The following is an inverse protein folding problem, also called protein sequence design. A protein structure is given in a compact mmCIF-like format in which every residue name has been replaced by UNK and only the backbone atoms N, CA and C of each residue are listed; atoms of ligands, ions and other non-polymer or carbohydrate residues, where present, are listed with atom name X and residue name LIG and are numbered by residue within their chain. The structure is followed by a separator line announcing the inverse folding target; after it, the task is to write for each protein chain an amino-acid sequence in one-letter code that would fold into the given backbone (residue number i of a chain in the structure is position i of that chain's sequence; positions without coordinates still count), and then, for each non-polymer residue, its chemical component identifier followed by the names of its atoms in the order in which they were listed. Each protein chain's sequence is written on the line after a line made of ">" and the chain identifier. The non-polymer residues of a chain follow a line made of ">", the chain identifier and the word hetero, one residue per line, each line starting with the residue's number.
data_IF_272187671432
#
_entry.id   IF_272187671432
#
_cell.length_a   1.000
_cell.length_b   1.000
_cell.length_c   1.000
_cell.angle_alpha   90.00
_cell.angle_beta   90.00
_cell.angle_gamma   90.00
#
_symmetry.space_group_name_H-M   'P 1'
#
loop_
_entity.id
_entity.type
_entity.pdbx_description
1 polymer ?
#
# COMPACT_ATOMS: atom_id res chain seq x y z
N UNK A 1 -11.26 16.96 25.59
CA UNK A 1 -9.13 17.28 25.67
C UNK A 1 -9.44 16.65 24.30
N UNK A 2 -8.03 17.47 23.85
CA UNK A 2 -7.64 16.51 22.58
C UNK A 2 -6.71 15.07 22.59
N UNK A 3 -6.54 14.24 22.36
CA UNK A 3 -6.36 12.76 22.54
C UNK A 3 -4.91 12.88 22.01
N UNK A 4 -4.32 14.04 20.53
CA UNK A 4 -3.17 14.35 20.27
C UNK A 4 -2.73 15.44 20.44
N UNK A 5 -1.84 15.76 20.49
CA UNK A 5 -1.11 17.31 20.58
C UNK A 5 0.20 17.16 20.02
N UNK A 6 0.03 18.42 18.87
CA UNK A 6 1.52 18.77 18.35
C UNK A 6 2.51 18.93 19.44
N UNK A 7 3.46 18.91 18.97
CA UNK A 7 4.64 19.58 20.19
C UNK A 7 5.33 20.46 18.93
N UNK A 8 6.06 20.35 18.09
CA UNK A 8 6.91 20.84 16.92
C UNK A 8 6.48 20.13 15.66
N UNK A 9 6.85 21.86 14.61
CA UNK A 9 6.62 21.21 13.05
C UNK A 9 7.84 21.67 12.55
N UNK A 10 8.67 20.81 12.06
CA UNK A 10 9.62 21.18 10.85
C UNK A 10 9.82 20.69 9.43
N UNK A 11 10.75 21.55 8.92
CA UNK A 11 10.69 21.10 7.48
C UNK A 11 11.97 20.21 7.24
N UNK A 12 12.38 18.60 7.00
CA UNK A 12 13.33 18.83 6.90
C UNK A 12 13.99 18.50 5.64
N UNK A 13 15.61 19.35 5.35
CA UNK A 13 15.85 19.37 3.97
C UNK A 13 17.29 18.78 3.67
N UNK A 14 17.56 18.47 3.03
CA UNK A 14 18.98 17.43 2.10
C UNK A 14 20.33 18.52 3.66
N UNK A 15 20.63 17.36 4.09
CA UNK A 15 21.74 18.20 4.66
C UNK A 15 23.19 18.61 3.51
N UNK A 16 23.01 18.10 2.79
CA UNK A 16 23.86 18.77 1.47
C UNK A 16 23.00 19.93 0.87
N UNK A 17 23.74 20.64 -0.09
CA UNK A 17 23.46 21.92 -0.62
C UNK A 17 22.80 21.41 -1.84
N UNK A 18 21.25 21.47 -2.18
CA UNK A 18 20.75 21.22 -3.45
C UNK A 18 20.79 21.90 -4.65
N UNK A 19 21.60 23.18 -4.93
CA UNK A 19 21.53 23.42 -6.33
C UNK A 19 22.60 22.90 -7.12
N UNK A 20 22.59 22.06 -7.24
CA UNK A 20 23.46 21.04 -8.16
C UNK A 20 22.68 20.00 -8.56
N UNK A 21 21.08 19.52 -7.93
CA UNK A 21 20.55 18.24 -8.01
C UNK A 21 19.77 18.85 -9.18
N UNK A 22 19.21 17.69 -10.14
CA UNK A 22 18.57 17.64 -11.64
C UNK A 22 17.34 17.57 -10.53
N UNK A 23 15.90 17.63 -11.69
CA UNK A 23 14.70 17.44 -11.59
C UNK A 23 14.43 16.11 -11.74
N UNK A 24 13.54 15.39 -10.76
CA UNK A 24 13.43 13.63 -10.96
C UNK A 24 12.45 13.94 -11.93
N UNK A 25 12.77 13.21 -13.16
CA UNK A 25 11.69 12.91 -13.97
C UNK A 25 10.53 11.48 -13.51
N UNK A 26 9.48 11.95 -13.38
CA UNK A 26 8.17 10.74 -12.96
C UNK A 26 8.45 9.52 -13.91
N UNK A 27 8.14 8.25 -13.78
CA UNK A 27 7.72 7.51 -14.63
C UNK A 27 6.45 7.33 -15.65
N UNK A 28 6.13 6.51 -16.39
CA UNK A 28 4.61 6.46 -16.83
C UNK A 28 3.65 6.07 -15.98
N UNK A 29 4.12 5.33 -14.75
CA UNK A 29 3.29 4.00 -13.76
C UNK A 29 3.18 5.31 -12.76
N UNK A 30 3.82 6.38 -12.41
CA UNK A 30 3.82 7.63 -11.71
C UNK A 30 2.98 8.29 -12.49
N UNK A 31 2.94 9.05 -13.32
CA UNK A 31 2.28 9.97 -14.25
C UNK A 31 0.10 8.92 -14.27
N UNK A 32 0.18 7.67 -14.04
CA UNK A 32 -1.20 6.80 -14.37
C UNK A 32 -1.73 6.72 -12.57
N UNK A 33 -1.17 6.86 -11.49
CA UNK A 33 -1.36 6.13 -10.12
C UNK A 33 -2.07 7.66 -9.78
N UNK A 34 -3.52 6.97 -9.21
CA UNK A 34 -4.34 8.43 -8.49
C UNK A 34 -3.13 9.60 -7.25
N UNK A 35 -3.71 10.85 -7.58
CA UNK A 35 -3.14 11.81 -6.55
C UNK A 35 -3.76 11.73 -4.88
N UNK A 36 -3.64 10.98 -4.13
CA UNK A 36 -3.64 10.83 -3.01
C UNK A 36 -2.78 9.98 -2.62
N UNK A 37 -3.20 10.70 -0.97
CA UNK A 37 -2.31 10.03 0.22
C UNK A 37 -2.17 9.03 1.01
N UNK A 38 -1.53 7.75 0.56
CA UNK A 38 -1.83 6.61 1.58
C UNK A 38 -1.34 6.81 2.75
N UNK A 39 -1.79 6.16 3.62
CA UNK A 39 -1.26 6.34 5.14
C UNK A 39 -0.92 5.04 5.29
N UNK A 40 0.51 4.87 6.57
CA UNK A 40 1.11 3.88 7.18
C UNK A 40 2.22 4.26 8.68
N UNK A 41 1.45 3.24 9.08
CA UNK A 41 1.73 3.29 10.71
C UNK A 41 2.46 2.36 11.27
N UNK A 42 3.61 2.85 11.86
CA UNK A 42 4.52 1.91 12.32
C UNK A 42 4.74 2.19 13.66
N UNK A 43 5.00 1.18 15.05
CA UNK A 43 4.80 1.00 15.74
C UNK A 43 5.56 0.45 16.70
N UNK A 44 6.33 0.89 17.84
CA UNK A 44 7.52 0.97 18.34
C UNK A 44 7.66 0.57 19.62
N UNK A 45 7.17 -0.65 20.51
CA UNK A 45 7.38 -0.43 21.74
C UNK A 45 8.61 0.03 22.49
N UNK A 46 8.76 0.40 23.39
CA UNK A 46 10.06 0.59 24.02
C UNK A 46 10.28 0.34 25.40
N UNK A 47 10.80 -1.05 25.22
CA UNK A 47 11.06 -1.98 26.98
C UNK A 47 11.55 -0.86 27.44
N UNK A 48 12.22 -0.40 27.31
CA UNK A 48 13.47 0.13 28.58
C UNK A 48 13.20 1.83 28.53
N UNK A 49 12.18 2.13 29.23
CA UNK A 49 11.95 3.58 29.13
C UNK A 49 12.97 4.90 29.74
N UNK A 50 13.65 4.10 30.64
CA UNK A 50 14.44 4.84 31.77
C UNK A 50 15.80 4.81 31.04
N UNK A 51 16.46 4.12 30.21
CA UNK A 51 17.57 4.17 29.46
C UNK A 51 17.11 4.55 27.64
N UNK A 52 15.95 5.10 27.29
CA UNK A 52 15.87 5.74 26.39
C UNK A 52 15.50 7.16 26.70
N UNK A 53 17.06 7.86 26.10
CA UNK A 53 16.84 9.31 25.66
C UNK A 53 15.77 9.32 24.22
N UNK A 54 14.68 9.07 24.41
CA UNK A 54 14.28 10.33 23.61
C UNK A 54 14.21 11.49 23.21
N UNK A 55 15.16 12.33 23.67
CA UNK A 55 14.70 13.45 23.11
C UNK A 55 16.49 13.55 21.79
N UNK A 56 17.59 12.55 22.32
CA UNK A 56 18.30 12.50 21.33
C UNK A 56 17.71 11.18 20.55
N UNK A 57 17.03 10.64 20.72
CA UNK A 57 16.63 9.64 19.53
C UNK A 57 15.63 10.74 18.11
N UNK A 58 14.98 11.46 18.80
CA UNK A 58 14.12 12.49 17.80
C UNK A 58 15.26 13.31 17.38
N UNK A 59 16.49 14.22 17.87
CA UNK A 59 17.18 14.58 16.79
C UNK A 59 17.56 13.92 15.72
N UNK A 60 18.36 12.77 16.66
CA UNK A 60 18.90 11.97 15.89
C UNK A 60 18.33 11.61 14.53
N UNK A 61 16.66 10.96 14.59
CA UNK A 61 15.44 11.06 13.75
C UNK A 61 15.58 12.17 12.60
N UNK A 62 15.45 13.05 12.72
CA UNK A 62 15.78 13.89 12.31
C UNK A 62 16.71 14.42 11.43
N UNK A 63 17.89 14.47 12.37
CA UNK A 63 19.46 14.27 11.40
C UNK A 63 20.10 13.40 10.18
N UNK A 64 19.36 12.09 10.51
CA UNK A 64 19.50 11.04 9.45
C UNK A 64 18.61 11.28 8.91
N UNK A 65 17.41 11.64 8.74
CA UNK A 65 16.22 11.89 7.78
C UNK A 65 17.06 13.07 6.76
N UNK A 66 17.51 13.63 7.21
CA UNK A 66 18.23 15.24 6.56
C UNK A 66 19.49 14.51 5.74
N UNK A 67 20.42 13.57 6.26
CA UNK A 67 21.48 12.81 5.77
C UNK A 67 20.98 12.04 4.31
N UNK A 68 19.48 11.06 4.83
CA UNK A 68 19.41 10.22 4.09
C UNK A 68 18.52 10.73 2.45
N UNK A 69 17.70 12.23 2.60
CA UNK A 69 17.42 13.12 1.63
C UNK A 69 18.53 13.62 0.82
N UNK A 70 19.74 13.10 1.20
CA UNK A 70 20.84 13.68 -0.09
C UNK A 70 20.93 12.43 -0.86
N UNK A 71 20.44 11.26 -1.03
CA UNK A 71 20.22 10.23 -1.71
C UNK A 71 18.89 10.28 -2.27
N UNK A 72 17.72 10.77 -1.21
CA UNK A 72 16.46 10.11 -1.94
C UNK A 72 15.99 11.56 -1.85
N UNK A 73 16.59 12.73 -2.60
CA UNK A 73 16.21 14.37 -2.49
C UNK A 73 15.06 14.75 -3.16
N UNK A 74 14.35 13.33 -4.46
CA UNK A 74 13.08 14.03 -4.91
C UNK A 74 12.37 13.93 -3.82
N UNK A 75 12.21 12.97 -2.68
CA UNK A 75 11.51 13.36 -1.08
C UNK A 75 11.22 14.22 -1.27
N UNK A 76 11.95 15.37 -0.63
CA UNK A 76 12.08 16.89 -0.47
C UNK A 76 11.60 17.96 -1.49
N UNK A 77 11.15 17.34 -2.59
CA UNK A 77 10.43 18.33 -3.35
C UNK A 77 9.21 18.23 -3.69
N UNK A 78 8.98 18.73 -4.68
CA UNK A 78 7.02 19.12 -5.40
C UNK A 78 6.91 18.79 -7.24
N UNK A 79 6.13 18.06 -6.66
CA UNK A 79 5.81 17.42 -7.99
C UNK A 79 5.35 18.73 -9.34
N UNK A 80 6.20 18.82 -10.56
CA UNK A 80 5.45 20.08 -11.10
C UNK A 80 5.14 19.26 -12.49
N UNK A 81 3.32 19.67 -13.09
CA UNK A 81 2.99 18.98 -14.36
C UNK A 81 2.67 17.54 -14.17
N UNK A 82 2.74 16.59 -13.20
CA UNK A 82 2.72 15.33 -13.47
C UNK A 82 3.65 15.16 -14.30
N UNK A 83 4.99 15.59 -14.56
CA UNK A 83 6.02 15.07 -15.62
C UNK A 83 7.69 15.03 -14.70
N UNK A 84 7.31 15.94 -13.53
CA UNK A 84 9.00 15.54 -12.39
C UNK A 84 8.90 16.44 -11.24
N UNK A 85 9.70 16.02 -10.67
CA UNK A 85 9.58 16.99 -9.59
C UNK A 85 10.90 17.59 -9.09
N UNK A 86 10.54 19.04 -8.70
CA UNK A 86 11.75 19.94 -8.49
C UNK A 86 11.66 20.77 -6.75
N UNK A 87 12.05 21.71 -6.79
CA UNK A 87 11.94 22.90 -5.83
C UNK A 87 12.43 21.85 -3.81
N UNK A 88 13.57 21.16 -4.52
CA UNK A 88 13.66 20.62 -3.59
C UNK A 88 14.29 21.10 -1.94
N UNK A 89 14.31 22.63 -1.88
CA UNK A 89 14.51 23.31 -0.72
C UNK A 89 13.42 23.13 0.48
N UNK A 90 12.39 22.90 -0.44
CA UNK A 90 11.02 22.81 0.37
C UNK A 90 10.44 21.76 1.50
N UNK A 91 11.93 21.03 1.43
CA UNK A 91 12.22 19.74 2.64
C UNK A 91 10.59 19.08 2.49
N UNK A 92 11.01 18.28 3.61
CA UNK A 92 9.40 17.08 4.43
C UNK A 92 9.11 17.71 5.52
N UNK A 93 7.62 17.37 5.69
CA UNK A 93 6.98 18.05 6.87
C UNK A 93 7.34 16.71 8.21
N UNK A 94 7.92 17.06 9.26
CA UNK A 94 7.94 16.30 10.18
C UNK A 94 6.92 16.95 11.70
N UNK A 95 6.66 16.05 11.74
CA UNK A 95 5.37 16.40 13.05
C UNK A 95 6.36 15.93 14.47
N UNK A 96 6.35 16.19 15.27
CA UNK A 96 5.98 15.55 17.07
C UNK A 96 5.30 15.69 17.38
N UNK A 97 4.14 14.98 17.77
CA UNK A 97 3.04 14.92 18.48
C UNK A 97 3.15 14.10 20.12
N UNK A 98 2.48 14.26 21.05
CA UNK A 98 2.32 13.80 21.97
C UNK A 98 0.60 12.66 22.34
N UNK A 99 0.64 11.71 22.24
CA UNK A 99 -0.10 10.66 22.41
C UNK A 99 -1.14 11.03 24.13
N UNK A 100 -2.32 11.16 24.48
CA UNK A 100 -2.74 10.73 25.63
C UNK A 100 -2.91 9.99 26.91
N UNK A 101 -3.13 8.39 25.60
CA UNK A 101 -3.25 7.25 26.66
C UNK A 101 -1.89 6.08 26.16
N UNK A 102 -1.94 5.21 26.89
CA UNK A 102 -1.29 4.30 26.81
C UNK A 102 -1.19 3.52 25.14
N UNK A 103 -0.07 3.18 24.71
CA UNK A 103 0.17 2.83 23.59
C UNK A 103 -0.85 1.15 23.22
N UNK A 104 -1.06 0.74 24.30
CA UNK A 104 -1.29 -1.05 24.41
C UNK A 104 -3.27 -0.50 24.08
N UNK A 105 -2.98 0.54 24.86
CA UNK A 105 -4.72 0.97 24.89
C UNK A 105 -4.99 1.49 23.31
N UNK A 106 -4.03 2.64 22.92
CA UNK A 106 -4.58 3.12 21.70
C UNK A 106 -4.71 1.60 20.60
N UNK A 107 -3.58 0.52 20.40
CA UNK A 107 -3.67 -0.06 19.09
C UNK A 107 -5.41 -0.99 19.22
N UNK A 108 -6.13 -0.63 20.43
CA UNK A 108 -7.08 -1.81 20.51
C UNK A 108 -8.43 -0.89 20.39
N UNK A 109 -8.03 0.88 20.24
CA UNK A 109 -9.16 1.73 19.45
C UNK A 109 -9.53 1.20 18.44
N UNK A 110 -10.84 2.20 17.80
CA UNK A 110 -11.16 1.97 16.49
C UNK A 110 -10.23 2.29 15.21
N UNK A 111 -10.01 2.23 14.42
CA UNK A 111 -9.08 2.56 13.43
C UNK A 111 -9.45 3.74 12.91
N UNK A 112 -10.20 4.86 13.23
CA UNK A 112 -10.86 5.90 13.15
C UNK A 112 -9.22 6.41 13.73
N UNK A 113 -8.96 6.37 15.05
CA UNK A 113 -7.98 7.35 15.77
C UNK A 113 -7.05 6.77 15.25
N UNK A 114 -6.72 6.03 14.55
CA UNK A 114 -5.39 5.59 13.95
C UNK A 114 -5.01 6.81 12.88
N UNK A 115 -5.72 7.38 11.84
CA UNK A 115 -5.95 8.53 11.03
C UNK A 115 -5.56 9.84 11.45
N UNK A 116 -5.67 9.94 13.12
CA UNK A 116 -4.73 11.13 13.66
C UNK A 116 -3.34 10.78 13.75
N UNK A 117 -2.86 9.43 13.89
CA UNK A 117 -1.61 9.53 13.86
C UNK A 117 -0.31 9.94 12.72
N UNK A 118 -0.96 10.24 11.54
CA UNK A 118 -0.44 10.59 10.21
C UNK A 118 -0.64 12.20 9.89
N UNK A 119 0.21 12.85 9.45
CA UNK A 119 0.47 14.54 9.57
C UNK A 119 -0.43 14.64 8.39
N UNK A 120 -1.28 14.00 7.14
CA UNK A 120 -2.01 14.07 6.23
C UNK A 120 -2.76 12.99 6.05
N UNK A 121 -4.36 13.97 6.41
CA UNK A 121 -5.20 12.87 5.95
C UNK A 121 -5.48 11.44 5.27
N UNK A 122 -5.79 10.44 5.51
CA UNK A 122 -5.78 9.29 4.52
C UNK A 122 -6.33 9.82 3.08
N UNK A 123 -5.80 9.03 2.53
CA UNK A 123 -6.51 9.38 1.14
C UNK A 123 -6.95 11.27 0.77
N UNK A 124 -6.67 11.99 1.87
CA UNK A 124 -6.72 13.65 1.10
C UNK A 124 -6.29 13.78 -0.53
N UNK A 125 -6.83 14.15 -1.39
CA UNK A 125 -6.85 14.88 -2.54
C UNK A 125 -5.47 15.60 -2.34
N UNK A 126 -4.83 15.67 -3.76
CA UNK A 126 -3.00 16.22 -3.62
C UNK A 126 -4.23 17.59 -4.72
N UNK A 127 -4.58 18.92 -4.36
CA UNK A 127 -5.53 19.79 -4.78
C UNK A 127 -3.99 20.89 -5.57
N UNK A 128 -2.93 20.56 -5.15
CA UNK A 128 -1.97 21.45 -5.47
C UNK A 128 -0.41 21.09 -5.54
N UNK A 129 -0.22 20.23 -6.57
CA UNK A 129 1.33 19.89 -7.16
C UNK A 129 2.09 20.34 -6.64
N UNK A 130 2.21 21.82 -6.70
CA UNK A 130 3.33 22.92 -6.31
C UNK A 130 3.88 22.95 -4.81
N UNK A 131 2.35 22.70 -4.10
CA UNK A 131 2.59 23.26 -2.19
C UNK A 131 2.34 20.92 -1.80
N UNK A 132 2.16 20.35 -2.45
CA UNK A 132 1.95 19.35 -1.99
C UNK A 132 3.02 17.95 -1.67
N UNK A 133 3.73 17.58 -0.52
CA UNK A 133 4.94 17.01 -0.13
C UNK A 133 5.05 15.58 -0.74
N UNK A 134 5.72 14.94 -1.30
CA UNK A 134 5.54 13.62 -1.49
C UNK A 134 5.86 12.61 -0.78
N UNK A 135 5.86 13.40 0.34
CA UNK A 135 5.98 12.28 1.64
C UNK A 135 6.44 13.34 3.23
N UNK A 136 4.95 12.62 4.15
CA UNK A 136 5.80 13.81 5.19
C UNK A 136 5.32 12.58 6.29
N UNK A 137 5.85 13.14 7.65
CA UNK A 137 6.06 12.48 8.76
C UNK A 137 5.33 12.88 10.32
N UNK A 138 4.76 12.01 11.04
CA UNK A 138 4.39 12.41 12.06
C UNK A 138 4.60 11.34 13.38
N UNK A 139 5.44 11.64 14.12
CA UNK A 139 6.52 11.29 15.07
C UNK A 139 4.85 11.08 16.09
N UNK A 140 4.27 10.07 16.77
CA UNK A 140 3.98 9.96 17.70
C UNK A 140 4.44 9.34 19.24
N UNK A 141 4.45 10.17 20.16
CA UNK A 141 5.35 9.70 21.36
C UNK A 141 4.26 9.51 22.42
N UNK A 142 4.19 8.15 23.09
CA UNK A 142 3.17 7.74 24.16
C UNK A 142 3.84 8.20 25.69
N UNK A 143 2.60 8.16 26.39
CA UNK A 143 3.15 8.23 27.89
C UNK A 143 3.84 7.05 28.37
N UNK A 144 3.77 5.11 27.98
CA UNK A 144 4.77 4.55 28.10
C UNK A 144 6.18 4.96 27.58
N UNK A 145 6.52 5.41 27.23
CA UNK A 145 7.82 6.06 25.57
C UNK A 145 7.36 5.58 24.33
N UNK A 146 6.60 4.94 24.39
CA UNK A 146 6.22 3.83 22.88
C UNK A 146 6.63 5.28 21.89
N UNK A 147 6.75 4.42 21.03
CA UNK A 147 7.07 5.49 19.55
C UNK A 147 5.80 5.22 18.11
N UNK A 148 4.81 5.67 17.70
CA UNK A 148 3.77 5.20 16.45
C UNK A 148 4.22 5.87 15.71
N UNK A 149 5.21 6.13 14.38
CA UNK A 149 5.76 6.30 13.17
C UNK A 149 4.67 6.43 12.26
N UNK A 150 4.05 7.52 11.73
CA UNK A 150 2.92 7.90 10.87
C UNK A 150 3.97 8.45 9.40
N UNK A 151 3.13 7.97 8.90
CA UNK A 151 3.78 8.32 7.05
C UNK A 151 2.21 8.54 6.44
N UNK A 152 2.87 9.81 5.77
CA UNK A 152 1.83 10.51 4.71
C UNK A 152 2.33 10.04 3.31
N UNK A 153 2.23 9.34 2.50
CA UNK A 153 2.69 9.16 1.19
C UNK A 153 1.98 9.54 0.07
N UNK A 154 2.16 10.45 -0.49
CA UNK A 154 2.18 10.53 -1.86
C UNK A 154 2.13 9.52 -2.58
N UNK A 155 1.32 8.61 -3.32
CA UNK A 155 1.12 7.18 -4.10
C UNK A 155 2.36 7.99 -5.59
N UNK A 156 2.18 8.69 -5.95
CA UNK A 156 2.52 9.02 -7.55
C UNK A 156 4.13 9.01 -7.60
N UNK A 157 4.86 9.09 -6.56
CA UNK A 157 6.43 9.31 -7.25
C UNK A 157 7.10 7.93 -6.39
N UNK A 158 6.15 6.96 -5.52
CA UNK A 158 6.82 5.93 -4.61
C UNK A 158 5.68 5.05 -4.08
N UNK A 159 5.85 3.62 -4.68
CA UNK A 159 5.27 2.13 -4.12
C UNK A 159 6.02 2.33 -2.74
N UNK A 160 5.17 1.18 -2.14
CA UNK A 160 5.10 0.37 -0.96
C UNK A 160 6.61 0.02 -0.93
N UNK A 161 7.64 -0.90 -1.93
CA UNK A 161 8.70 -1.16 -1.51
C UNK A 161 9.89 0.13 -1.79
N UNK A 162 9.33 0.83 -2.67
CA UNK A 162 10.50 2.66 -3.12
C UNK A 162 10.58 3.12 -1.25
N UNK A 163 9.24 3.20 -0.66
CA UNK A 163 9.01 3.51 0.77
C UNK A 163 9.80 2.79 1.71
N UNK A 164 9.76 1.55 1.39
CA UNK A 164 10.36 0.57 2.38
C UNK A 164 12.13 0.83 2.69
N UNK A 165 12.59 1.28 1.18
CA UNK A 165 14.10 1.20 1.07
C UNK A 165 14.52 2.29 1.60
N UNK A 166 13.63 3.74 1.51
CA UNK A 166 13.89 4.76 2.05
C UNK A 166 13.93 4.72 3.57
N UNK A 167 13.39 4.06 3.94
CA UNK A 167 12.52 3.77 5.39
C UNK A 167 14.33 2.79 5.65
N UNK A 168 14.20 1.69 5.38
CA UNK A 168 15.40 1.09 5.68
C UNK A 168 16.86 2.09 5.51
N UNK A 169 17.08 2.74 4.96
CA UNK A 169 18.12 3.93 4.37
C UNK A 169 17.71 4.49 5.56
N UNK A 170 17.01 5.16 5.86
CA UNK A 170 16.85 6.03 6.93
C UNK A 170 17.34 5.87 8.39
N UNK A 171 16.87 4.29 8.68
CA UNK A 171 16.93 3.32 9.93
C UNK A 171 18.78 3.41 9.79
N UNK A 172 19.32 3.00 8.26
CA UNK A 172 20.59 2.80 8.58
C UNK A 172 21.32 3.88 8.88
N UNK A 173 20.94 5.38 8.56
CA UNK A 173 21.92 6.39 8.84
C UNK A 173 21.38 6.98 10.14
N UNK A 174 20.04 6.18 10.79
CA UNK A 174 19.93 6.86 12.23
C UNK A 174 20.81 5.79 13.38
N UNK A 175 21.21 4.74 12.90
CA UNK A 175 21.97 3.83 13.41
C UNK A 175 23.33 3.97 13.45
N UNK A 176 24.05 4.86 12.54
CA UNK A 176 25.47 4.57 11.73
C UNK A 176 25.85 3.24 11.16
N UNK A 177 24.88 2.40 10.48
CA UNK A 177 24.66 1.79 9.83
C UNK A 177 24.85 1.95 8.25
N UNK A 178 26.24 2.93 8.11
CA UNK A 178 26.01 2.78 6.41
C UNK A 178 25.97 2.32 5.81
N UNK A 179 26.97 0.86 6.28
CA UNK A 179 26.97 0.26 4.95
C UNK A 179 25.80 -0.65 4.66
N UNK A 180 24.24 -0.30 5.24
CA UNK A 180 23.21 -1.11 5.00
C UNK A 180 22.53 0.02 4.20
N UNK A 181 23.24 1.25 3.82
CA UNK A 181 22.26 2.33 2.87
C UNK A 181 21.74 1.56 1.28
N UNK A 182 20.61 1.77 1.25
CA UNK A 182 20.25 1.09 -0.12
C UNK A 182 20.23 2.24 -0.81
N UNK A 183 21.19 2.45 -1.89
CA UNK A 183 21.60 3.72 -2.96
C UNK A 183 20.43 3.66 -3.75
N UNK A 184 19.62 4.62 -3.96
CA UNK A 184 18.51 4.83 -4.90
C UNK A 184 18.78 4.68 -6.47
N UNK A 185 18.80 3.99 -6.96
CA UNK A 185 18.11 3.95 -8.85
C UNK A 185 17.56 5.21 -8.80
N UNK A 186 17.22 6.43 -8.94
CA UNK A 186 16.60 7.77 -9.66
C UNK A 186 16.30 8.40 -11.13
N UNK A 187 16.82 7.51 -12.17
CA UNK A 187 17.02 7.17 -13.38
C UNK A 187 16.11 6.11 -14.20
N UNK A 188 16.54 4.62 -13.77
CA UNK A 188 16.04 3.97 -14.79
C UNK A 188 14.78 3.73 -15.12
N UNK A 189 13.63 3.78 -14.28
CA UNK A 189 11.91 3.88 -14.03
C UNK A 189 11.81 4.63 -15.19
N UNK A 190 12.25 6.19 -15.08
CA UNK A 190 11.78 7.31 -16.35
C UNK A 190 12.40 7.07 -17.61
N UNK A 191 13.94 6.45 -17.50
CA UNK A 191 14.96 6.47 -18.76
C UNK A 191 14.90 5.01 -19.83
N UNK A 192 14.67 3.94 -19.00
CA UNK A 192 14.81 3.14 -19.52
C UNK A 192 13.35 1.92 -19.47
N UNK A 193 12.96 1.98 -18.36
CA UNK A 193 11.79 1.06 -18.03
C UNK A 193 10.64 1.83 -18.68
N UNK A 194 9.73 2.87 -18.48
CA UNK A 194 8.75 3.48 -18.34
C UNK A 194 8.49 5.18 -19.17
N UNK A 195 9.09 5.05 -19.98
CA UNK A 195 9.40 6.54 -20.32
C UNK A 195 8.27 7.69 -19.77
N UNK A 196 8.32 8.65 -19.63
CA UNK A 196 7.20 10.02 -19.09
C UNK A 196 6.45 10.42 -20.61
N UNK A 197 4.79 10.82 -20.74
CA UNK A 197 4.23 10.86 -21.53
C UNK A 197 4.03 12.67 -21.57
N UNK A 198 3.37 13.06 -22.54
CA UNK A 198 3.51 14.25 -22.17
C UNK A 198 1.92 14.46 -21.68
N UNK A 199 1.90 15.75 -20.55
CA UNK A 199 1.16 16.02 -19.85
C UNK A 199 -0.44 15.62 -20.45
N UNK A 200 -0.88 16.68 -21.39
CA UNK A 200 -2.24 16.42 -22.41
C UNK A 200 -2.97 15.03 -22.65
N UNK A 201 -1.26 14.39 -23.34
CA UNK A 201 -1.59 12.94 -23.71
C UNK A 201 -2.06 11.95 -22.53
N UNK A 202 -1.49 12.08 -21.49
CA UNK A 202 -1.74 11.58 -19.82
C UNK A 202 -2.66 11.77 -19.41
N UNK A 203 -3.49 12.49 -18.99
CA UNK A 203 -4.48 13.50 -18.41
C UNK A 203 -5.88 12.79 -18.91
N UNK A 204 -6.40 12.33 -20.05
CA UNK A 204 -7.08 11.16 -20.61
C UNK A 204 -7.19 9.88 -19.50
N UNK A 205 -5.52 9.25 -19.22
CA UNK A 205 -5.53 8.22 -19.14
C UNK A 205 -5.56 8.18 -17.43
N UNK A 206 -4.96 9.20 -16.95
CA UNK A 206 -5.39 9.57 -15.80
C UNK A 206 -6.25 9.97 -14.81
N UNK A 207 -7.36 9.99 -15.96
CA UNK A 207 -8.48 10.56 -15.34
C UNK A 207 -9.60 9.43 -15.47
N UNK A 208 -9.11 8.13 -16.13
CA UNK A 208 -9.99 6.84 -15.89
C UNK A 208 -9.42 6.43 -14.84
N UNK A 209 -7.65 6.31 -14.58
CA UNK A 209 -7.40 5.74 -13.54
C UNK A 209 -8.35 6.11 -12.45
N UNK A 210 -8.24 7.28 -12.12
CA UNK A 210 -9.15 8.52 -10.76
C UNK A 210 -10.09 7.78 -10.63
N UNK A 211 -10.76 7.47 -11.70
CA UNK A 211 -12.27 7.06 -11.48
C UNK A 211 -12.43 5.84 -11.07
N UNK A 212 -11.58 4.90 -11.53
CA UNK A 212 -11.08 3.51 -11.38
C UNK A 212 -11.08 3.18 -10.25
N UNK A 213 -10.13 3.87 -9.82
CA UNK A 213 -9.54 3.30 -8.14
C UNK A 213 -10.01 4.58 -7.10
N UNK A 214 -10.92 5.41 -7.33
CA UNK A 214 -11.46 6.28 -5.58
C UNK A 214 -12.90 6.95 -6.50
N UNK A 215 -13.25 6.05 -5.59
CA UNK A 215 -14.90 6.66 -6.56
C UNK A 215 -15.67 6.73 -4.89
N UNK A 216 -16.49 7.49 -5.22
CA UNK A 216 -17.23 9.09 -4.17
C UNK A 216 -18.09 7.85 -3.39
N UNK A 217 -17.79 8.28 -2.07
CA UNK A 217 -18.98 7.13 -1.24
C UNK A 217 -18.46 7.56 0.30
N UNK A 218 -18.83 6.48 1.73
CA UNK A 218 -18.11 6.83 3.13
C UNK A 218 -17.44 5.21 3.01
N UNK A 219 -16.66 5.36 3.39
CA UNK A 219 -15.86 3.74 3.75
C UNK A 219 -15.67 3.93 4.90
N UNK A 220 -15.24 2.52 5.37
CA UNK A 220 -14.80 1.93 6.66
C UNK A 220 -14.21 0.75 6.77
N UNK A 221 -12.72 0.99 7.12
CA UNK A 221 -11.60 0.20 7.17
C UNK A 221 -12.22 -0.39 8.68
N UNK A 222 -12.20 -1.78 8.54
CA UNK A 222 -12.25 -2.80 9.66
C UNK A 222 -10.39 -3.64 9.68
N UNK A 223 -10.22 -3.91 10.63
CA UNK A 223 -8.83 -5.38 10.86
C UNK A 223 -9.67 -6.67 11.73
N UNK A 224 -9.03 -7.77 10.89
CA UNK A 224 -9.40 -8.92 10.94
C UNK A 224 -8.47 -9.74 10.65
N UNK A 225 -7.84 -10.37 12.34
CA UNK A 225 -6.90 -11.39 12.14
C UNK A 225 -7.16 -12.88 12.22
N UNK A 226 -6.34 -13.29 11.13
CA UNK A 226 -6.85 -14.95 10.69
C UNK A 226 -5.05 -15.89 11.46
N UNK A 227 -5.35 -16.27 12.42
CA UNK A 227 -4.57 -17.03 13.07
C UNK A 227 -3.69 -18.15 12.12
N UNK A 228 -2.54 -18.42 12.72
CA UNK A 228 -2.12 -19.31 11.49
C UNK A 228 -3.18 -20.82 11.49
N UNK A 229 -3.51 -21.52 12.74
CA UNK A 229 -4.59 -22.47 12.80
C UNK A 229 -5.40 -21.82 11.86
N UNK A 230 -6.45 -20.92 11.88
CA UNK A 230 -7.53 -20.79 10.79
C UNK A 230 -6.83 -20.68 9.07
N UNK A 231 -5.68 -20.32 9.33
CA UNK A 231 -5.01 -20.32 7.54
C UNK A 231 -4.58 -21.87 7.28
N UNK A 232 -4.52 -22.22 8.28
CA UNK A 232 -3.78 -23.91 7.68
C UNK A 232 -5.43 -24.86 7.41
N UNK A 233 -6.16 -23.87 8.26
CA UNK A 233 -7.56 -24.78 7.64
C UNK A 233 -8.47 -23.93 6.35
N UNK A 234 -7.88 -22.88 6.11
CA UNK A 234 -8.29 -22.35 4.51
C UNK A 234 -6.68 -22.96 3.52
N UNK A 235 -6.04 -23.19 3.76
CA UNK A 235 -5.01 -24.00 3.03
C UNK A 235 -5.55 -25.16 2.32
N UNK A 236 -6.22 -25.98 3.81
CA UNK A 236 -6.65 -27.35 3.11
C UNK A 236 -8.36 -27.34 2.41
N UNK A 237 -8.90 -25.90 2.35
CA UNK A 237 -9.91 -26.05 1.57
C UNK A 237 -9.97 -25.17 0.68
N UNK A 238 -8.50 -24.68 0.20
CA UNK A 238 -7.53 -24.40 -1.24
C UNK A 238 -7.21 -25.68 -2.40
N UNK A 239 -7.02 -26.22 -1.63
CA UNK A 239 -6.13 -27.60 -1.73
C UNK A 239 -6.71 -28.38 -3.42
N UNK A 240 -6.07 -28.61 -3.91
CA UNK A 240 -6.89 -29.13 -5.22
C UNK A 240 -6.18 -29.37 -6.11
N UNK A 241 -6.17 -30.65 -7.21
CA UNK A 241 -5.46 -31.08 -8.26
C UNK A 241 -4.24 -29.76 -8.92
N UNK A 242 -5.10 -28.69 -9.27
CA UNK A 242 -4.54 -27.50 -9.59
C UNK A 242 -3.69 -26.74 -8.96
N UNK A 243 -3.66 -26.77 -7.52
CA UNK A 243 -3.09 -26.06 -6.56
C UNK A 243 -2.80 -26.84 -5.21
N UNK A 244 -1.80 -27.89 -5.70
CA UNK A 244 -1.57 -28.99 -4.73
C UNK A 244 -0.90 -28.18 -3.37
N UNK A 245 -0.27 -27.43 -3.35
CA UNK A 245 0.22 -26.23 -2.21
C UNK A 245 0.17 -24.82 -2.42
N UNK A 246 -1.51 -24.83 -1.68
CA UNK A 246 -1.59 -22.78 -1.71
C UNK A 246 -1.07 -22.54 -0.49
N UNK A 247 -0.79 -21.07 -1.04
CA UNK A 247 0.20 -20.41 0.03
C UNK A 247 -0.93 -19.72 0.89
N UNK A 248 -0.38 -19.48 2.40
CA UNK A 248 -1.24 -18.67 3.19
C UNK A 248 -1.99 -17.67 2.58
N UNK A 249 -0.97 -16.98 1.60
CA UNK A 249 -1.92 -15.37 0.84
C UNK A 249 -2.55 -15.62 0.15
N UNK A 250 -2.80 -16.86 -0.94
CA UNK A 250 -3.89 -17.05 -2.05
C UNK A 250 -5.24 -17.61 -0.89
N UNK A 251 -4.49 -18.63 -0.15
CA UNK A 251 -6.20 -19.12 0.81
C UNK A 251 -6.82 -17.60 1.36
N UNK A 252 -6.34 -16.95 2.29
CA UNK A 252 -6.71 -15.88 2.80
C UNK A 252 -7.42 -14.87 1.87
N UNK A 253 -6.73 -14.61 0.66
CA UNK A 253 -7.46 -14.18 -0.20
C UNK A 253 -8.39 -14.73 -1.01
N UNK A 254 -8.89 -15.44 -1.35
CA UNK A 254 -9.77 -16.63 -1.66
C UNK A 254 -10.85 -16.52 -1.01
N UNK A 255 -10.88 -16.61 0.37
CA UNK A 255 -11.81 -16.11 1.80
C UNK A 255 -12.04 -15.15 1.65
N UNK A 256 -11.35 -13.95 1.84
CA UNK A 256 -12.01 -12.36 2.10
C UNK A 256 -12.58 -12.28 0.34
N UNK A 257 -12.02 -12.89 -0.19
CA UNK A 257 -12.71 -12.27 -1.71
C UNK A 257 -14.33 -13.31 -1.96
N UNK A 258 -14.38 -14.40 -1.92
CA UNK A 258 -15.12 -14.76 -1.61
C UNK A 258 -16.47 -14.55 -0.72
N UNK A 259 -16.06 -13.84 0.23
CA UNK A 259 -17.31 -13.18 1.61
C UNK A 259 -17.57 -11.79 0.32
N UNK A 260 -16.48 -11.02 0.25
CA UNK A 260 -16.55 -9.75 -0.28
C UNK A 260 -17.70 -9.53 -1.86
N UNK A 261 -17.25 -10.69 -2.64
CA UNK A 261 -17.98 -10.97 -3.28
C UNK A 261 -19.15 -11.29 -2.67
N UNK A 262 -19.80 -11.98 -2.21
CA UNK A 262 -21.19 -12.19 -1.71
C UNK A 262 -22.07 -10.72 -1.07
N UNK A 263 -21.24 -10.20 -0.19
CA UNK A 263 -21.60 -8.86 -0.22
C UNK A 263 -22.12 -8.01 -1.25
N UNK A 264 -21.19 -7.72 -1.77
CA UNK A 264 -21.56 -7.10 -3.55
C UNK A 264 -22.56 -7.56 -4.09
N UNK A 265 -22.83 -8.94 -4.47
CA UNK A 265 -23.96 -9.35 -5.08
C UNK A 265 -25.20 -9.51 -4.11
N UNK A 266 -25.27 -9.43 -3.12
CA UNK A 266 -26.36 -9.18 -1.98
C UNK A 266 -26.99 -7.91 -2.67
N UNK A 267 -26.03 -6.60 -2.82
CA UNK A 267 -26.45 -5.20 -3.41
C UNK A 267 -26.95 -5.34 -4.50
N UNK A 268 -26.24 -6.15 -5.65
CA UNK A 268 -26.28 -6.04 -6.71
C UNK A 268 -26.03 -7.67 -7.62
N UNK A 269 -27.07 -7.81 -8.02
CA UNK A 269 -26.82 -9.28 -8.28
C UNK A 269 -26.40 -9.91 -9.45
N UNK A 270 -26.32 -8.91 -10.24
CA UNK A 270 -26.24 -9.05 -11.76
C UNK A 270 -24.35 -8.45 -11.87
N UNK A 271 -23.74 -7.92 -10.69
CA UNK A 271 -22.74 -7.08 -11.55
C UNK A 271 -21.87 -7.66 -11.29
N UNK A 272 -20.74 -7.38 -11.93
CA UNK A 272 -19.23 -8.14 -12.36
C UNK A 272 -18.58 -7.53 -11.12
N UNK A 273 -17.98 -8.19 -10.36
CA UNK A 273 -17.19 -8.41 -8.80
C UNK A 273 -15.33 -8.64 -10.45
N UNK A 274 -14.83 -7.37 -9.70
CA UNK A 274 -13.22 -7.28 -10.13
C UNK A 274 -12.37 -7.29 -9.04
N UNK A 275 -11.49 -8.68 -9.23
CA UNK A 275 -10.44 -8.94 -8.13
C UNK A 275 -9.02 -8.53 -8.65
N UNK A 276 -8.63 -7.26 -7.82
CA UNK A 276 -7.15 -6.90 -8.60
C UNK A 276 -6.00 -7.21 -7.28
N UNK A 277 -4.67 -7.71 -8.14
CA UNK A 277 -3.41 -8.09 -6.85
C UNK A 277 -2.45 -7.11 -7.58
N UNK A 278 -2.26 -6.09 -6.25
CA UNK A 278 -0.95 -5.45 -6.60
C UNK A 278 0.56 -6.17 -6.45
N UNK A 279 1.18 -6.03 -7.39
CA UNK A 279 2.40 -7.00 -7.31
C UNK A 279 3.58 -6.22 -8.18
N UNK A 280 4.68 -6.29 -6.55
CA UNK A 280 6.06 -5.85 -6.78
C UNK A 280 6.48 -6.27 -8.44
N UNK A 281 7.10 -5.61 -9.13
CA UNK A 281 7.42 -5.69 -10.53
C UNK A 281 8.92 -6.57 -10.46
N UNK A 282 9.49 -5.38 -10.06
CA UNK A 282 11.06 -5.73 -9.49
C UNK A 282 11.76 -6.78 -9.91
N UNK A 283 11.44 -7.68 -8.53
CA UNK A 283 12.05 -9.43 -8.46
C UNK A 283 11.47 -9.57 -9.38
N UNK A 284 10.33 -9.85 -10.63
CA UNK A 284 10.07 -10.88 -11.42
C UNK A 284 10.10 -10.17 -13.31
N UNK A 285 11.04 -8.91 -12.85
CA UNK A 285 11.66 -8.02 -14.30
C UNK A 285 13.28 -8.80 -14.23
N UNK A 286 13.65 -9.63 -13.29
CA UNK A 286 14.88 -9.80 -13.36
C UNK A 286 15.42 -10.59 -14.48
N UNK A 287 16.28 -10.04 -15.83
CA UNK A 287 16.43 -10.77 -17.07
C UNK A 287 17.84 -11.32 -16.98
N UNK A 288 17.98 -12.65 -17.51
CA UNK A 288 19.37 -13.05 -17.95
C UNK A 288 20.38 -11.67 -18.69
N UNK A 289 19.53 -10.67 -19.36
CA UNK A 289 19.97 -9.53 -20.31
C UNK A 289 20.81 -8.24 -19.72
N UNK A 290 20.02 -7.99 -18.63
CA UNK A 290 20.45 -6.89 -17.37
C UNK A 290 21.53 -7.16 -16.73
N UNK A 291 22.86 -7.80 -17.00
CA UNK A 291 24.11 -8.10 -16.17
C UNK A 291 23.96 -8.59 -15.04
N UNK A 292 22.88 -9.05 -14.81
CA UNK A 292 22.55 -9.39 -13.30
C UNK A 292 22.34 -8.22 -12.17
N UNK A 293 21.94 -7.33 -12.49
CA UNK A 293 21.77 -5.66 -11.89
C UNK A 293 20.07 -5.91 -11.23
N UNK A 294 20.06 -5.62 -9.70
CA UNK A 294 18.53 -5.54 -9.11
C UNK A 294 18.18 -4.53 -9.03
N UNK A 295 17.05 -4.54 -9.88
CA UNK A 295 15.67 -3.22 -9.99
C UNK A 295 15.49 -2.82 -8.53
N UNK A 296 15.79 -3.65 -7.20
CA UNK A 296 15.87 -3.51 -5.90
C UNK A 296 15.50 -2.21 -5.55
N UNK A 297 16.28 -1.29 -5.92
CA UNK A 297 16.99 0.19 -5.68
C UNK A 297 16.17 1.19 -6.54
N UNK A 298 14.79 0.59 -7.42
CA UNK A 298 14.97 1.66 -8.53
C UNK A 298 13.46 2.36 -7.65
N UNK A 299 13.75 3.66 -7.32
CA UNK A 299 13.04 4.36 -7.48
C UNK A 299 11.67 4.90 -8.01
N UNK A 300 9.98 5.03 -7.38
CA UNK A 300 8.81 4.97 -8.40
C UNK A 300 8.46 3.61 -8.01
N UNK A 301 6.90 3.82 -8.82
CA UNK A 301 5.94 2.85 -8.94
C UNK A 301 6.26 1.82 -9.64
N UNK A 302 6.89 0.61 -9.88
CA UNK A 302 6.90 -0.50 -10.18
C UNK A 302 6.11 -1.44 -9.56
N UNK A 303 4.87 -0.83 -9.95
CA UNK A 303 3.59 -2.02 -9.10
C UNK A 303 2.84 -2.42 -10.61
N UNK A 304 3.09 -4.33 -10.70
CA UNK A 304 1.47 -4.14 -11.97
C UNK A 304 0.78 -5.02 -11.35
N UNK A 305 -0.63 -4.80 -12.10
CA UNK A 305 -1.88 -5.09 -12.06
C UNK A 305 -2.45 -6.14 -12.21
N UNK A 306 -2.83 -7.58 -11.36
CA UNK A 306 -3.26 -9.03 -11.87
C UNK A 306 -4.96 -9.06 -11.81
N UNK A 307 -5.87 -8.57 -13.17
CA UNK A 307 -7.05 -8.78 -12.80
C UNK A 307 -7.90 -9.85 -13.02
N UNK A 308 -8.94 -10.59 -11.94
CA UNK A 308 -9.94 -11.28 -12.07
C UNK A 308 -10.52 -11.09 -12.14
N UNK A 309 -11.64 -11.26 -13.38
CA UNK A 309 -13.33 -10.97 -13.49
C UNK A 309 -14.35 -12.54 -12.65
N UNK A 310 -15.18 -11.94 -12.23
CA UNK A 310 -16.45 -12.99 -11.43
C UNK A 310 -17.38 -12.26 -12.15
N UNK A 311 -18.40 -13.16 -12.94
CA UNK A 311 -19.76 -12.62 -13.35
C UNK A 311 -20.73 -13.92 -12.59
N UNK A 312 -21.50 -13.64 -11.84
CA UNK A 312 -22.39 -13.81 -10.60
C UNK A 312 -23.35 -15.04 -12.11
N UNK A 313 -23.44 -14.88 -12.98
CA UNK A 313 -24.37 -16.10 -13.85
C UNK A 313 -23.41 -16.97 -14.21
N UNK A 314 -21.80 -17.03 -13.86
CA UNK A 314 -21.09 -18.42 -13.80
C UNK A 314 -20.80 -19.00 -12.39
N UNK A 315 -22.07 -18.72 -11.34
CA UNK A 315 -22.49 -19.24 -10.38
C UNK A 315 -23.88 -19.86 -9.91
N UNK A 316 -24.49 -19.18 -11.42
CA UNK A 316 -25.96 -19.62 -10.47
C UNK A 316 -26.37 -21.09 -10.19
N UNK A 317 -25.98 -21.99 -10.91
CA UNK A 317 -26.03 -23.31 -11.00
C UNK A 317 -25.90 -23.94 -9.72
N UNK A 318 -25.18 -22.90 -8.76
CA UNK A 318 -24.55 -23.38 -7.55
C UNK A 318 -25.52 -22.81 -6.49
N UNK A 319 -26.85 -22.13 -6.80
CA UNK A 319 -27.54 -21.26 -6.00
C UNK A 319 -28.39 -22.62 -5.01
N UNK A 320 -28.11 -22.70 -3.77
CA UNK A 320 -28.85 -23.41 -2.27
C UNK A 320 -29.30 -22.10 -1.45
N UNK A 321 -30.46 -22.04 -1.28
CA UNK A 321 -30.84 -21.38 -0.19
C UNK A 321 -30.26 -20.39 0.61
N UNK A 322 -29.51 -19.51 0.17
CA UNK A 322 -28.94 -18.60 1.17
C UNK A 322 -27.70 -18.02 0.51
N UNK A 323 -26.95 -18.64 -0.59
CA UNK A 323 -26.24 -18.30 -0.86
C UNK A 323 -25.24 -18.61 -2.49
N UNK A 324 -24.07 -17.81 -2.86
CA UNK A 324 -23.43 -18.68 -3.95
C UNK A 324 -22.67 -19.53 -3.16
N UNK A 325 -22.39 -20.95 -3.64
CA UNK A 325 -21.92 -22.11 -3.44
C UNK A 325 -20.44 -21.87 -4.62
N UNK A 326 -19.07 -20.83 -4.12
CA UNK A 326 -18.16 -20.87 -4.25
C UNK A 326 -17.26 -21.73 -3.77
N UNK A 327 -16.55 -22.56 -4.52
CA UNK A 327 -15.11 -23.43 -3.62
C UNK A 327 -13.88 -22.38 -4.08
N UNK A 328 -13.16 -22.27 -2.82
CA UNK A 328 -12.21 -21.08 -2.53
C UNK A 328 -10.92 -21.77 -3.22
N UNK A 329 -11.00 -23.46 -4.03
CA UNK A 329 -10.47 -24.19 -4.39
C UNK A 329 -10.45 -23.22 -6.26
N UNK A 330 -11.72 -23.38 -6.57
CA UNK A 330 -11.99 -22.49 -8.32
C UNK A 330 -11.96 -21.09 -8.36
N UNK A 331 -11.92 -20.35 -6.91
CA UNK A 331 -10.80 -18.99 -6.91
C UNK A 331 -9.36 -18.70 -7.10
N UNK A 332 -9.01 -19.87 -6.19
CA UNK A 332 -7.43 -20.04 -6.60
C UNK A 332 -6.96 -20.27 -7.65
N UNK A 333 -7.80 -20.97 -8.38
CA UNK A 333 -7.52 -21.99 -9.65
C UNK A 333 -7.19 -20.54 -11.07
N UNK A 334 -8.74 -19.86 -10.48
CA UNK A 334 -8.59 -18.32 -11.16
C UNK A 334 -7.55 -17.43 -11.11
N UNK A 335 -7.17 -17.03 -10.09
CA UNK A 335 -6.35 -15.96 -9.16
C UNK A 335 -5.24 -16.29 -9.62
N UNK A 336 -4.81 -17.93 -10.06
CA UNK A 336 -3.69 -18.44 -10.48
C UNK A 336 -3.61 -18.16 -12.21
N UNK A 337 -4.71 -18.72 -12.59
CA UNK A 337 -4.58 -18.37 -14.06
C UNK A 337 -4.24 -17.28 -14.26
N UNK A 338 -5.08 -16.01 -13.78
CA UNK A 338 -4.37 -14.63 -14.05
C UNK A 338 -3.15 -14.45 -13.94
N UNK A 339 -2.58 -14.64 -12.71
CA UNK A 339 -1.14 -14.44 -12.58
C UNK A 339 -0.28 -15.31 -13.34
N UNK A 340 -0.86 -16.03 -13.94
CA UNK A 340 0.38 -17.20 -15.29
C UNK A 340 0.23 -16.02 -16.45
N UNK A 341 -1.08 -16.06 -16.97
CA UNK A 341 -1.32 -14.79 -17.61
C UNK A 341 -0.19 -13.56 -17.51
N UNK A 342 -0.18 -12.67 -16.83
CA UNK A 342 0.58 -11.82 -16.17
C UNK A 342 1.77 -12.23 -16.63
N UNK A 343 2.40 -13.21 -15.30
CA UNK A 343 3.62 -13.40 -15.89
C UNK A 343 4.40 -13.82 -17.30
N UNK A 344 3.55 -14.24 -18.21
CA UNK A 344 3.93 -15.34 -19.28
C UNK A 344 3.54 -14.07 -20.52
N UNK A 345 3.06 -13.00 -20.39
CA UNK A 345 2.43 -11.82 -21.34
C UNK A 345 2.73 -10.48 -20.92
N UNK A 346 2.11 -10.72 -20.12
CA UNK A 346 2.53 -8.91 -19.57
C UNK A 346 3.79 -8.84 -18.98
N UNK A 347 4.66 -9.62 -18.52
CA UNK A 347 5.80 -9.28 -17.93
C UNK A 347 6.84 -9.30 -18.84
N UNK A 348 6.53 -10.19 -19.89
CA UNK A 348 7.26 -10.10 -20.99
C UNK A 348 7.19 -9.01 -22.26
N UNK A 349 6.54 -7.97 -21.99
CA UNK A 349 6.19 -7.01 -22.86
C UNK A 349 6.99 -6.04 -21.92
N UNK A 350 6.71 -5.81 -21.03
CA UNK A 350 7.26 -4.51 -20.09
C UNK A 350 9.05 -4.56 -19.64
N UNK A 351 9.42 -6.45 -19.66
CA UNK A 351 10.84 -6.40 -19.65
C UNK A 351 11.58 -5.88 -20.74
N UNK A 352 11.09 -5.33 -21.93
CA UNK A 352 11.38 -4.67 -22.88
C UNK A 352 11.91 -3.32 -23.13
N UNK A 353 10.83 -2.84 -21.89
CA UNK A 353 11.36 -0.99 -21.54
C UNK A 353 10.46 -0.48 -22.59
N UNK A 354 11.03 0.74 -21.86
CA UNK A 354 10.59 2.00 -23.42
C UNK A 354 9.34 1.80 -23.99
N UNK A 355 9.21 1.96 -24.98
CA UNK A 355 7.57 2.07 -25.90
C UNK A 355 7.11 0.95 -25.59
N UNK A 356 7.43 0.22 -25.52
CA UNK A 356 6.89 -1.38 -25.61
C UNK A 356 6.18 -1.69 -24.57
N UNK A 357 7.18 -1.45 -23.24
CA UNK A 357 6.18 -1.19 -21.94
C UNK A 357 5.59 -0.32 -21.79
N UNK A 358 5.51 0.39 -22.10
CA UNK A 358 4.73 1.90 -22.18
C UNK A 358 3.42 1.36 -22.67
N UNK A 359 3.52 1.05 -23.80
CA UNK A 359 2.12 0.65 -24.32
C UNK A 359 1.36 -0.19 -23.58
N UNK A 360 2.00 -1.29 -23.17
CA UNK A 360 1.15 -2.41 -22.34
C UNK A 360 0.67 -1.85 -21.26
N UNK A 361 1.60 -1.07 -20.87
CA UNK A 361 0.59 -0.28 -19.50
C UNK A 361 -0.60 0.80 -19.85
N UNK A 362 -0.64 1.52 -21.13
CA UNK A 362 -2.01 2.03 -21.63
C UNK A 362 -2.70 0.94 -22.20
N UNK A 363 -2.46 -0.43 -22.71
CA UNK A 363 -3.42 -0.96 -23.04
C UNK A 363 -4.31 -1.48 -22.38
N UNK A 364 -3.94 -1.27 -20.72
CA UNK A 364 -4.49 -2.11 -19.43
C UNK A 364 -5.41 -0.74 -19.22
N UNK A 365 -5.27 0.26 -19.30
CA UNK A 365 -5.98 1.49 -18.74
C UNK A 365 -7.36 1.17 -20.23
N UNK A 366 -6.96 1.30 -21.22
CA UNK A 366 -8.02 1.51 -22.22
C UNK A 366 -9.05 0.26 -21.89
N UNK A 367 -8.40 -0.88 -21.88
CA UNK A 367 -9.14 -1.97 -21.64
C UNK A 367 -10.49 -1.55 -20.54
N UNK A 368 -9.69 -0.91 -18.97
CA UNK A 368 -10.29 -0.47 -18.31
C UNK A 368 -11.51 0.77 -18.70
N UNK A 369 -10.75 1.64 -19.25
CA UNK A 369 -11.96 2.56 -20.02
C UNK A 369 -13.18 1.77 -20.54
N UNK A 370 -13.17 0.71 -21.47
CA UNK A 370 -13.76 0.43 -22.00
C UNK A 370 -14.89 -0.40 -21.15
N UNK A 371 -14.58 -1.14 -20.10
CA UNK A 371 -15.46 -1.64 -19.06
C UNK A 371 -16.35 -0.87 -18.54
N UNK A 372 -15.67 0.73 -18.48
CA UNK A 372 -16.98 1.33 -17.60
C UNK A 372 -17.74 2.14 -18.95
N UNK A 373 -17.19 2.19 -20.04
CA UNK A 373 -18.13 2.33 -21.14
C UNK A 373 -19.24 2.01 -21.23
N UNK A 374 -18.88 0.54 -21.08
CA UNK A 374 -20.17 -0.62 -22.05
C UNK A 374 -20.60 -0.51 -20.36
N UNK A 375 -20.71 0.84 -19.29
CA UNK A 375 -21.84 0.62 -18.35
C UNK A 375 -22.07 -1.02 -17.31
N UNK A 376 -21.18 -2.16 -17.72
CA UNK A 376 -21.35 -3.28 -17.02
C UNK A 376 -21.27 -2.54 -15.66
N UNK A 377 -22.13 -2.43 -14.18
CA UNK A 377 -21.72 -2.39 -13.19
C UNK A 377 -21.00 -3.14 -12.48
N UNK A 378 -19.73 -2.63 -11.99
CA UNK A 378 -18.45 -3.47 -11.69
C UNK A 378 -18.04 -2.41 -10.40
N UNK A 379 -18.46 -4.10 -9.61
CA UNK A 379 -17.43 -3.63 -8.03
C UNK A 379 -15.88 -4.49 -8.14
N UNK A 380 -14.84 -3.25 -7.86
CA UNK A 380 -14.09 -3.50 -7.90
C UNK A 380 -12.95 -3.47 -6.58
N UNK A 381 -12.46 -4.68 -5.80
CA UNK A 381 -11.84 -5.00 -4.78
C UNK A 381 -10.32 -4.98 -5.02
N UNK A 382 -9.34 -4.57 -4.70
CA UNK A 382 -7.77 -4.38 -4.89
C UNK A 382 -7.30 -4.94 -3.33
N UNK A 383 -6.13 -5.98 -3.43
CA UNK A 383 -5.69 -6.51 -2.75
C UNK A 383 -3.92 -6.37 -2.89
N UNK A 384 -3.62 -5.83 -1.59
CA UNK A 384 -2.13 -5.70 -1.44
C UNK A 384 -1.65 -6.56 0.07
N UNK A 385 -0.13 -6.63 -0.40
CA UNK A 385 0.29 -7.26 0.34
C UNK A 385 1.76 -7.17 1.25
N UNK A 386 1.37 -6.64 2.35
CA UNK A 386 3.02 -5.76 3.18
C UNK A 386 3.71 -6.57 4.06
N UNK A 387 3.91 -8.37 3.30
CA UNK A 387 4.45 -9.10 4.35
C UNK A 387 5.95 -8.68 3.96
N UNK A 388 7.14 -8.71 5.33
CA UNK A 388 7.86 -8.31 5.13
C UNK A 388 8.88 -6.92 4.90
N UNK A 389 7.92 -6.05 4.59
CA UNK A 389 8.56 -5.19 3.88
C UNK A 389 8.87 -3.46 4.84
N UNK A 390 8.16 -3.82 6.34
CA UNK A 390 8.40 -3.07 6.60
C UNK A 390 9.21 -3.59 8.24
N UNK A 391 8.92 -4.89 8.45
CA UNK A 391 9.23 -4.97 9.58
C UNK A 391 10.70 -5.46 9.81
N UNK A 392 11.90 -4.79 9.03
CA UNK A 392 13.10 -4.48 9.19
C UNK A 392 13.38 -3.11 10.04
N UNK A 393 12.58 -2.31 9.47
CA UNK A 393 12.75 -0.91 9.78
C UNK A 393 13.35 -0.59 11.54
N UNK A 394 14.22 -0.95 12.14
CA UNK A 394 15.10 -0.51 13.11
C UNK A 394 16.09 1.07 13.25
N UNK A 395 15.53 1.97 13.85
CA UNK A 395 16.22 3.64 14.16
C UNK A 395 17.43 3.08 15.31
N UNK A 396 17.42 1.98 15.80
CA UNK A 396 18.25 1.93 16.87
C UNK A 396 17.78 1.56 18.34
N UNK A 397 16.11 1.70 18.07
CA UNK A 397 15.28 1.51 19.38
C UNK A 397 14.46 0.19 19.40
N UNK A 398 14.99 -0.70 18.66
CA UNK A 398 14.19 -2.21 17.83
C UNK A 398 13.35 -2.05 17.20
N UNK A 399 13.16 -3.36 16.23
CA UNK A 399 11.91 -3.41 15.31
C UNK A 399 10.62 -3.01 15.43
N UNK A 400 9.65 -2.89 14.19
CA UNK A 400 8.72 -2.74 14.48
C UNK A 400 7.67 -3.71 15.19
N UNK A 401 6.73 -3.19 16.19
CA UNK A 401 5.86 -4.43 16.77
C UNK A 401 4.64 -4.79 16.12
N UNK A 402 4.13 -3.66 15.28
CA UNK A 402 3.22 -3.86 14.62
C UNK A 402 3.01 -2.45 13.27
N UNK A 403 2.90 -2.99 12.42
CA UNK A 403 2.40 -2.03 10.98
C UNK A 403 1.00 -2.29 10.57
N UNK A 404 0.31 -1.23 9.61
CA UNK A 404 -0.67 -0.86 9.38
C UNK A 404 -0.91 0.03 8.71
N UNK A 405 -1.82 -0.25 7.95
CA UNK A 405 -2.59 1.18 7.22
C UNK A 405 -3.35 1.65 8.13
N UNK A 406 -3.47 3.45 7.77
CA UNK A 406 -4.17 4.31 9.15
C UNK A 406 -5.65 4.60 8.21
N UNK A 407 -6.17 3.54 8.03
CA UNK A 407 -7.73 4.06 7.22
C UNK A 407 -9.16 3.20 7.89
N UNK A 408 -9.27 4.28 9.19
CA UNK A 408 -10.69 4.26 9.64
C UNK A 408 -11.61 4.46 9.05
N UNK A 409 -12.73 5.39 9.38
CA UNK A 409 -13.53 6.28 8.39
C UNK A 409 -13.24 6.78 7.99
N UNK A 410 -13.71 6.79 6.60
CA UNK A 410 -13.18 7.82 5.79
C UNK A 410 -14.59 8.40 4.54
N UNK A 411 -14.46 9.53 5.32
CA UNK A 411 -15.87 10.44 4.83
C UNK A 411 -15.50 11.37 3.36
N UNK A 412 -14.50 10.88 2.68
CA UNK A 412 -14.08 11.26 1.51
C UNK A 412 -13.85 10.36 0.60
N UNK A 413 -13.73 10.32 -0.76
CA UNK A 413 -13.64 9.49 -2.03
C UNK A 413 -12.28 8.40 -1.82
N UNK A 414 -12.82 6.85 -1.80
CA UNK A 414 -11.49 5.85 -1.54
C UNK A 414 -12.13 4.48 -2.39
N UNK A 415 -11.13 3.70 -2.06
CA UNK A 415 -11.55 2.11 -3.11
C UNK A 415 -11.83 1.06 -1.58
N UNK A 416 -12.16 -0.05 -2.39
CA UNK A 416 -12.64 -1.10 -1.73
C UNK A 416 -11.02 -1.22 -1.81
N UNK A 417 -10.61 -1.95 -0.36
CA UNK A 417 -9.18 -2.63 -0.63
C UNK A 417 -9.03 -3.15 0.82
N UNK A 418 -8.28 -4.04 0.35
CA UNK A 418 -7.38 -5.09 1.31
C UNK A 418 -5.69 -4.83 1.88
N UNK A 419 -5.13 -4.92 2.96
CA UNK A 419 -4.00 -5.26 3.02
C UNK A 419 -4.05 -5.96 4.06
N UNK A 420 -3.05 -7.19 3.34
CA UNK A 420 -2.42 -8.50 4.16
C UNK A 420 -1.35 -7.94 4.76
N UNK A 421 -0.96 -7.89 6.36
CA UNK A 421 0.08 -7.80 7.30
C UNK A 421 0.58 -8.81 7.83
N UNK A 422 1.71 -9.48 7.86
CA UNK A 422 2.06 -10.00 8.96
C UNK A 422 1.65 -9.83 10.65
N UNK A 423 1.22 -10.68 11.38
CA UNK A 423 0.82 -10.67 12.64
C UNK A 423 1.29 -11.57 13.53
N UNK A 424 2.95 -11.80 13.65
CA UNK A 424 3.18 -12.48 14.36
C UNK A 424 2.79 -13.14 15.90
N UNK A 425 2.56 -11.50 16.32
CA UNK A 425 1.98 -11.30 17.97
C UNK A 425 0.77 -11.94 18.31
N UNK A 426 0.18 -12.16 16.95
CA UNK A 426 -1.07 -13.53 17.52
C UNK A 426 -1.10 -14.73 17.11
N UNK A 427 0.57 -15.19 16.99
CA UNK A 427 0.90 -16.46 16.54
C UNK A 427 1.93 -16.45 15.04
N UNK A 428 3.11 -16.86 15.33
CA UNK A 428 3.87 -17.06 14.49
C UNK A 428 2.99 -17.59 12.96
N UNK A 429 2.92 -16.74 11.83
CA UNK A 429 2.76 -17.03 10.50
C UNK A 429 0.90 -16.53 10.74
N UNK A 430 0.54 -15.93 11.78
CA UNK A 430 -0.36 -14.88 11.30
C UNK A 430 -0.75 -13.70 10.76
N UNK A 431 -1.48 -13.53 9.96
CA UNK A 431 -2.10 -12.59 9.69
C UNK A 431 -3.55 -11.35 9.55
N UNK A 432 -3.14 -10.02 9.37
CA UNK A 432 -3.98 -9.10 9.68
C UNK A 432 -4.82 -8.95 8.63
N UNK A 433 -5.26 -8.34 8.45
CA UNK A 433 -5.90 -8.00 6.70
C UNK A 433 -6.94 -6.61 7.47
N UNK A 434 -6.47 -5.88 6.95
CA UNK A 434 -7.15 -4.68 7.06
C UNK A 434 -7.83 -4.26 5.69
N UNK A 435 -9.07 -4.46 6.15
CA UNK A 435 -10.16 -4.34 4.85
C UNK A 435 -11.14 -3.00 4.97
N UNK A 436 -11.12 -2.31 3.81
CA UNK A 436 -11.64 -1.29 3.62
C UNK A 436 -12.53 -0.93 2.65
N UNK A 437 -14.27 -1.29 2.87
CA UNK A 437 -15.55 -1.15 1.83
C UNK A 437 -15.95 -0.19 2.15
N UNK A 438 -17.25 0.24 1.17
CA UNK A 438 -18.33 1.13 1.63
C UNK A 438 -18.98 0.42 2.44
N UNK A 439 -19.29 1.83 3.59
CA UNK A 439 -20.12 1.56 4.75
C UNK A 439 -21.11 0.20 4.74
N UNK A 440 -22.06 0.24 3.57
CA UNK A 440 -22.99 -0.76 3.55
C UNK A 440 -22.89 -2.40 3.24
N UNK A 441 -21.42 -2.35 2.71
CA UNK A 441 -20.67 -3.86 2.23
C UNK A 441 -19.92 -4.51 3.93
N UNK A 442 -19.23 -3.24 4.08
CA UNK A 442 -18.95 -3.57 5.50
C UNK A 442 -19.98 -3.49 6.37
N UNK A 443 -21.09 -3.43 6.58
CA UNK A 443 -22.19 -3.79 7.49
C UNK A 443 -22.59 -5.29 7.45
N UNK A 444 -22.63 -5.75 5.48
CA UNK A 444 -22.86 -7.12 5.76
C UNK A 444 -21.46 -8.04 5.86
N UNK A 445 -20.74 -7.71 5.62
CA UNK A 445 -19.19 -8.30 6.02
C UNK A 445 -19.22 -7.91 7.23
N UNK A 446 -19.16 -7.20 8.20
CA UNK A 446 -19.27 -7.75 9.99
C UNK A 446 -20.74 -8.72 10.40
N UNK A 447 -21.64 -8.94 9.32
CA UNK A 447 -22.77 -9.44 10.07
C UNK A 447 -22.25 -11.17 9.29
N UNK A 448 -21.22 -11.75 8.48
CA UNK A 448 -21.11 -12.70 8.01
C UNK A 448 -20.87 -13.54 9.32
N UNK A 449 -21.62 -14.67 9.51
CA UNK A 449 -21.69 -15.62 10.75
C UNK A 449 -19.97 -16.34 10.03
N UNK A 450 -20.24 -16.64 9.10
CA UNK A 450 -19.18 -17.90 8.12
C UNK A 450 -17.96 -16.85 7.96
N UNK A 451 -17.95 -15.97 7.94
CA UNK A 451 -16.63 -14.97 7.80
C UNK A 451 -16.01 -15.14 8.85
N UNK A 452 -16.85 -14.36 10.07
CA UNK A 452 -16.10 -14.04 10.96
C UNK A 452 -15.77 -15.15 11.73
N UNK A 453 -16.53 -16.42 11.57
CA UNK A 453 -16.17 -17.67 12.37
C UNK A 453 -14.07 -18.29 11.93
N UNK A 454 -13.81 -17.22 10.84
CA UNK A 454 -12.44 -17.70 10.84
C UNK A 454 -11.84 -16.54 11.29
N UNK A 455 -11.70 -15.41 12.28
CA UNK A 455 -11.32 -14.42 12.58
C UNK A 455 -11.25 -14.43 13.82
N UNK A 456 -10.57 -13.99 14.36
CA UNK A 456 -10.01 -13.72 15.68
C UNK A 456 -10.89 -12.89 16.69
N UNK A 457 -11.69 -13.45 17.74
CA UNK A 457 -12.68 -12.60 18.28
C UNK A 457 -11.57 -11.20 19.20
N UNK A 458 -10.94 -11.20 19.69
CA UNK A 458 -10.19 -10.39 20.17
C UNK A 458 -9.15 -9.60 19.42
N UNK A 459 -9.99 -9.58 18.05
CA UNK A 459 -8.88 -8.29 17.05
C UNK A 459 -9.22 -6.74 17.26
#
# INVERSE_FOLDING_TARGET
>A
MKLISIVSRELIKPSSQTHHLKPYNLCLIDQLVPKVYYPVNIFYPISEPKLFDLTKTLTRMKTSLSETLNLYYPFSGRTKNNLYVDDFHKGVPFFETKVKCEMSEFIQKETEFHNKLVPIQPYAKTLNNDVDPPIAFQLNVFPCGGIALGISLNHKIMDGATLSNFLKSWAAFSTGSTHKVINPNLFDASTILFPPKETDFINKYSLIMDRWFIKDGYYTSKKFVFTNETIQTLIEMVKSECMPKPTRNTAITCFILKHIMATFWAKSPHDIVTARQAVNIRPRMKSPHHNGDSLDGVVGNLVGEVATFFDPNNFQNNVKNNGYDIKLSDLARQLKEAMQGFEDHFLCQVKKGGEVASFEILKRVEHISLLDKLEKPNHSITFTNWKGIFNEVDFGFGKPFNVGPSLGKLNHPCSNYVVLVDADRWGKGSIEAFIALEDKYMTLLESDHNFLAFTSKNS
#
